data_IF_575789143312
#
_entry.id   IF_575789143312
#
_cell.length_a   1.000
_cell.length_b   1.000
_cell.length_c   1.000
_cell.angle_alpha   90.00
_cell.angle_beta   90.00
_cell.angle_gamma   90.00
#
_symmetry.space_group_name_H-M   'P 1'
#
loop_
_entity.id
_entity.type
_entity.pdbx_description
1 polymer ?
#
# COMPACT_ATOMS: atom_id res chain seq x y z
N UNK A 1 -12.86 5.62 13.83
CA UNK A 1 -13.63 4.33 12.93
C UNK A 1 -13.77 3.27 14.51
N UNK A 2 -15.36 3.05 14.02
CA UNK A 2 -16.06 2.03 15.19
C UNK A 2 -15.23 0.74 14.76
N UNK A 3 -15.05 -0.04 15.42
CA UNK A 3 -14.65 -1.30 14.98
C UNK A 3 -15.96 -2.29 14.72
N UNK A 4 -16.71 -2.14 14.00
CA UNK A 4 -17.35 -2.93 13.52
C UNK A 4 -17.14 -4.50 13.84
N UNK A 5 -17.34 -4.90 15.05
CA UNK A 5 -16.58 -6.68 15.44
C UNK A 5 -17.71 -6.98 14.24
N UNK A 6 -16.90 -7.41 13.50
CA UNK A 6 -17.16 -8.75 12.69
C UNK A 6 -18.65 -9.87 12.98
N UNK A 7 -19.38 -9.45 12.22
CA UNK A 7 -20.54 -10.66 12.22
C UNK A 7 -20.06 -12.26 13.27
N UNK A 8 -18.87 -12.25 13.41
CA UNK A 8 -18.13 -13.80 14.61
C UNK A 8 -18.78 -13.69 15.76
N UNK A 9 -19.50 -14.70 16.17
CA UNK A 9 -20.37 -14.69 17.39
C UNK A 9 -19.38 -15.01 18.19
N UNK A 10 -18.72 -15.65 18.02
CA UNK A 10 -17.80 -16.70 18.99
C UNK A 10 -16.02 -16.78 18.38
N UNK A 11 -15.06 -16.80 19.17
CA UNK A 11 -13.52 -17.02 19.29
C UNK A 11 -13.60 -18.01 19.03
N UNK A 12 -11.99 -18.43 18.78
CA UNK A 12 -11.43 -19.98 19.04
C UNK A 12 -11.29 -19.72 20.66
N UNK A 13 -11.17 -18.78 21.36
CA UNK A 13 -11.01 -19.12 22.90
C UNK A 13 -12.56 -19.46 23.53
N UNK A 14 -13.78 -18.42 23.23
CA UNK A 14 -14.70 -19.22 23.43
C UNK A 14 -15.40 -20.42 23.16
N UNK A 15 -14.66 -21.02 22.06
CA UNK A 15 -14.88 -22.41 21.87
C UNK A 15 -13.83 -23.74 22.46
N UNK A 16 -12.95 -22.98 22.62
CA UNK A 16 -11.81 -24.21 23.46
C UNK A 16 -12.63 -24.19 24.78
N UNK A 17 -13.16 -23.07 25.27
CA UNK A 17 -13.55 -23.11 26.94
C UNK A 17 -14.81 -23.32 26.94
N UNK A 18 -15.45 -24.09 26.28
CA UNK A 18 -16.85 -24.10 26.08
C UNK A 18 -17.04 -25.60 26.78
N UNK A 19 -17.70 -25.57 28.25
CA UNK A 19 -18.46 -26.67 28.39
C UNK A 19 -19.57 -26.94 28.17
N UNK A 20 -20.02 -27.95 28.35
CA UNK A 20 -21.72 -28.15 27.66
C UNK A 20 -22.54 -29.06 29.23
N UNK A 21 -23.43 -28.97 29.73
CA UNK A 21 -24.20 -29.33 30.57
C UNK A 21 -24.51 -31.22 29.60
N UNK A 22 -24.41 -31.99 30.81
CA UNK A 22 -24.62 -33.58 30.28
C UNK A 22 -25.96 -33.61 30.72
N UNK A 23 -26.88 -33.64 29.51
CA UNK A 23 -28.11 -34.30 29.41
C UNK A 23 -28.20 -35.48 29.23
N UNK A 24 -29.32 -36.55 29.65
CA UNK A 24 -29.54 -38.41 29.58
C UNK A 24 -29.94 -38.63 28.51
N UNK A 25 -30.35 -37.35 27.46
CA UNK A 25 -30.49 -37.66 26.24
C UNK A 25 -29.94 -37.18 25.32
N UNK A 26 -28.45 -36.95 25.56
CA UNK A 26 -27.88 -36.13 25.12
C UNK A 26 -26.15 -36.37 24.50
N UNK A 27 -25.58 -35.61 23.31
CA UNK A 27 -24.58 -36.06 21.92
C UNK A 27 -23.51 -36.56 23.43
N UNK A 28 -22.97 -37.52 22.74
CA UNK A 28 -21.55 -38.17 23.14
C UNK A 28 -20.56 -37.15 23.65
N UNK A 29 -20.02 -36.68 24.59
CA UNK A 29 -18.88 -35.92 24.85
C UNK A 29 -17.83 -35.81 23.85
N UNK A 30 -17.18 -37.28 23.65
CA UNK A 30 -15.87 -37.33 22.72
C UNK A 30 -16.05 -37.00 21.54
N UNK A 31 -17.68 -37.01 20.86
CA UNK A 31 -18.60 -36.97 19.44
C UNK A 31 -18.03 -35.29 19.07
N UNK A 32 -18.66 -34.28 20.32
CA UNK A 32 -18.75 -33.40 20.32
C UNK A 32 -17.47 -32.45 20.62
N UNK A 33 -16.28 -33.30 21.29
CA UNK A 33 -14.87 -32.53 21.31
C UNK A 33 -14.35 -32.53 19.68
N UNK A 34 -14.40 -34.10 19.72
CA UNK A 34 -13.52 -34.26 18.46
C UNK A 34 -13.75 -32.84 17.24
N UNK A 35 -15.16 -32.91 17.08
CA UNK A 35 -15.67 -32.15 16.25
C UNK A 35 -15.44 -30.68 16.68
N UNK A 36 -15.80 -30.20 18.02
CA UNK A 36 -15.12 -28.76 18.48
C UNK A 36 -13.92 -28.66 18.15
N UNK A 37 -12.90 -29.27 18.57
CA UNK A 37 -11.12 -29.68 17.58
C UNK A 37 -10.99 -29.33 16.58
N UNK A 38 -12.15 -29.68 15.41
CA UNK A 38 -12.00 -29.46 13.90
C UNK A 38 -12.17 -28.25 14.00
N UNK A 39 -13.53 -27.48 14.42
CA UNK A 39 -14.40 -26.06 14.78
C UNK A 39 -12.80 -25.32 14.84
N UNK A 40 -12.18 -25.70 15.99
CA UNK A 40 -11.32 -25.08 16.39
C UNK A 40 -9.73 -24.65 15.76
N UNK A 41 -9.58 -25.63 14.88
CA UNK A 41 -8.75 -25.60 14.08
C UNK A 41 -8.61 -24.45 12.81
N UNK A 42 -10.38 -24.16 12.01
CA UNK A 42 -10.89 -24.08 11.43
C UNK A 42 -10.93 -22.24 11.75
N UNK A 43 -11.06 -21.67 13.06
CA UNK A 43 -11.14 -20.45 13.99
C UNK A 43 -9.39 -19.95 13.65
N UNK A 44 -8.76 -20.87 14.26
CA UNK A 44 -7.34 -20.38 14.02
C UNK A 44 -6.88 -20.34 12.46
N UNK A 45 -7.54 -20.98 11.96
CA UNK A 45 -6.96 -20.70 10.38
C UNK A 45 -7.79 -19.51 9.89
N UNK A 46 -8.69 -18.82 10.20
CA UNK A 46 -9.63 -17.65 9.30
C UNK A 46 -8.82 -16.42 10.16
N UNK A 47 -8.68 -16.74 11.54
CA UNK A 47 -8.05 -15.80 12.69
C UNK A 47 -6.19 -15.43 11.27
N UNK A 48 -5.74 -16.27 11.06
CA UNK A 48 -4.38 -16.10 10.55
C UNK A 48 -4.28 -15.67 9.22
N UNK A 49 -5.51 -15.72 8.43
CA UNK A 49 -5.58 -15.24 7.32
C UNK A 49 -6.29 -14.09 7.30
N UNK A 50 -7.19 -13.42 8.19
CA UNK A 50 -7.35 -12.21 8.66
C UNK A 50 -5.94 -11.60 9.23
N UNK A 51 -5.25 -12.03 9.81
CA UNK A 51 -3.84 -11.11 9.99
C UNK A 51 -2.89 -10.83 8.74
N UNK A 52 -3.13 -11.99 8.20
CA UNK A 52 -2.55 -11.84 7.10
C UNK A 52 -3.04 -11.01 5.52
N UNK A 53 -4.44 -10.68 5.85
CA UNK A 53 -4.84 -9.78 4.84
C UNK A 53 -4.75 -8.27 5.47
N UNK A 54 -4.67 -8.18 6.55
CA UNK A 54 -4.74 -7.15 6.99
C UNK A 54 -3.10 -6.34 7.18
N UNK A 55 -1.89 -7.47 7.05
CA UNK A 55 -0.88 -6.87 6.84
C UNK A 55 -0.62 -6.93 5.25
N UNK A 56 -1.40 -7.30 4.48
CA UNK A 56 -0.84 -7.65 2.65
C UNK A 56 -1.58 -5.84 2.59
N UNK A 57 -2.80 -5.64 3.03
CA UNK A 57 -3.68 -3.73 3.00
C UNK A 57 -2.59 -3.18 3.21
N UNK A 58 -2.34 -3.40 4.81
CA UNK A 58 -1.22 -2.01 5.29
C UNK A 58 -0.22 -2.13 4.63
N UNK A 59 0.18 -2.77 4.04
CA UNK A 59 1.76 -2.80 3.24
C UNK A 59 1.44 -1.93 1.24
N UNK A 60 0.59 -2.87 1.06
CA UNK A 60 -0.39 -1.86 -0.52
C UNK A 60 -0.75 -0.34 0.40
N UNK A 61 -1.22 -0.23 1.36
CA UNK A 61 -1.36 1.54 1.86
C UNK A 61 -0.22 2.13 1.70
N UNK A 62 0.83 1.77 2.17
CA UNK A 62 2.02 1.74 2.46
C UNK A 62 2.51 2.21 1.20
N UNK A 63 2.60 1.45 0.51
CA UNK A 63 3.51 1.37 -1.22
C UNK A 63 2.47 2.24 -1.73
N UNK A 64 1.01 2.74 -1.71
CA UNK A 64 0.33 3.37 -2.45
C UNK A 64 0.77 5.23 -1.67
N UNK A 65 1.07 5.18 -0.47
CA UNK A 65 1.57 6.53 -0.28
C UNK A 65 2.37 6.69 -0.44
N UNK A 66 3.92 5.86 -0.86
CA UNK A 66 5.24 6.29 -1.14
C UNK A 66 4.84 6.55 -2.45
N UNK A 67 4.15 5.85 -3.48
CA UNK A 67 4.16 6.06 -4.68
C UNK A 67 3.19 7.48 -5.07
N UNK A 68 2.63 7.89 -4.12
CA UNK A 68 1.92 9.25 -4.42
C UNK A 68 3.00 10.50 -4.14
N UNK A 69 3.86 10.41 -3.20
CA UNK A 69 5.01 11.41 -2.72
C UNK A 69 6.06 11.11 -3.58
N UNK A 70 6.70 9.94 -3.85
CA UNK A 70 7.32 9.86 -5.32
C UNK A 70 6.70 10.80 -6.62
N UNK A 71 5.20 10.76 -7.13
CA UNK A 71 4.56 11.25 -8.42
C UNK A 71 4.68 12.68 -7.65
N UNK A 72 3.97 13.34 -6.75
CA UNK A 72 4.19 14.55 -6.28
C UNK A 72 5.67 15.39 -6.31
N UNK A 73 6.43 14.53 -5.76
CA UNK A 73 7.90 15.38 -5.69
C UNK A 73 8.57 15.11 -7.56
N UNK A 74 8.05 14.57 -8.45
CA UNK A 74 8.29 14.67 -9.92
C UNK A 74 8.01 15.43 -10.41
N UNK A 75 6.55 15.74 -10.09
CA UNK A 75 5.15 17.13 -10.57
C UNK A 75 6.17 18.67 -9.98
N UNK A 76 6.37 18.16 -8.92
CA UNK A 76 7.44 19.47 -8.35
C UNK A 76 8.50 19.54 -8.84
N UNK A 77 9.42 18.62 -9.81
CA UNK A 77 10.34 19.03 -10.26
C UNK A 77 9.84 19.19 -11.98
N UNK A 78 9.07 18.83 -12.47
CA UNK A 78 9.11 19.36 -13.51
C UNK A 78 8.21 20.81 -13.78
N UNK A 79 7.18 20.87 -12.68
CA UNK A 79 7.00 22.31 -12.55
C UNK A 79 7.98 23.49 -12.45
N UNK A 80 9.58 22.99 -11.80
CA UNK A 80 10.15 23.57 -11.32
C UNK A 80 11.36 23.77 -12.66
N UNK A 81 11.48 22.56 -13.60
CA UNK A 81 12.09 23.11 -14.47
C UNK A 81 11.13 23.58 -16.09
N UNK A 82 9.95 23.50 -15.93
CA UNK A 82 8.98 24.13 -16.92
C UNK A 82 8.99 26.02 -16.38
N UNK A 83 8.92 25.92 -15.26
CA UNK A 83 9.13 27.95 -14.96
C UNK A 83 10.67 28.51 -15.37
N UNK A 84 11.83 27.17 -15.00
CA UNK A 84 13.01 27.69 -14.99
C UNK A 84 13.01 27.44 -17.15
N UNK A 85 13.04 26.97 -17.82
CA UNK A 85 12.62 26.61 -19.13
C UNK A 85 11.75 27.95 -19.55
N UNK A 86 10.22 28.64 -18.94
CA UNK A 86 10.04 29.98 -19.46
C UNK A 86 11.03 31.17 -18.90
N UNK A 87 11.33 30.81 -17.92
CA UNK A 87 12.29 32.44 -17.15
C UNK A 87 13.59 32.34 -18.31
N UNK A 88 14.26 30.95 -18.73
CA UNK A 88 15.27 31.00 -19.75
C UNK A 88 14.49 31.59 -21.30
N UNK A 89 13.55 31.40 -21.38
CA UNK A 89 12.74 31.67 -22.90
C UNK A 89 12.63 33.39 -22.72
N UNK A 90 12.04 33.81 -21.60
CA UNK A 90 11.79 35.65 -21.32
C UNK A 90 13.25 35.73 -21.67
N UNK A 91 14.50 35.63 -20.71
CA UNK A 91 15.57 35.78 -20.73
C UNK A 91 16.15 35.78 -22.11
N UNK A 92 15.60 36.10 -23.14
CA UNK A 92 15.99 35.85 -24.81
C UNK A 92 16.33 34.15 -25.04
N UNK A 93 16.63 33.48 -23.98
CA UNK A 93 17.66 32.05 -24.64
C UNK A 93 16.92 31.44 -24.99
N UNK A 94 16.75 31.69 -26.58
CA UNK A 94 16.11 30.30 -27.23
C UNK A 94 17.25 29.69 -28.13
N UNK A 95 16.72 28.06 -28.67
CA UNK A 95 17.10 27.10 -28.36
C UNK A 95 18.36 27.53 -29.88
N UNK A 96 17.04 28.17 -30.91
CA UNK A 96 18.28 28.56 -32.29
C UNK A 96 18.77 29.87 -32.10
N UNK A 97 18.57 30.77 -30.98
CA UNK A 97 19.60 31.71 -30.42
C UNK A 97 21.03 31.35 -30.42
N UNK A 98 20.80 30.46 -29.26
CA UNK A 98 22.43 29.49 -28.63
C UNK A 98 22.67 29.17 -29.46
N UNK A 99 22.44 28.54 -30.77
CA UNK A 99 23.17 27.63 -31.42
C UNK A 99 23.53 28.86 -32.67
N UNK A 100 22.77 29.79 -32.77
CA UNK A 100 23.58 30.85 -33.65
C UNK A 100 24.71 31.43 -33.04
N UNK A 101 24.54 31.81 -31.16
CA UNK A 101 25.78 32.48 -31.10
C UNK A 101 27.15 31.54 -30.48
N UNK A 102 26.51 30.10 -30.70
CA UNK A 102 27.58 29.20 -30.48
C UNK A 102 28.56 29.33 -32.07
N UNK A 103 27.57 29.61 -33.24
CA UNK A 103 27.96 28.86 -34.31
C UNK A 103 29.16 30.48 -34.70
N UNK A 104 28.57 31.64 -34.21
CA UNK A 104 29.47 32.66 -34.45
C UNK A 104 30.25 32.77 -33.65
N UNK A 105 30.60 32.69 -32.46
CA UNK A 105 32.06 32.30 -31.68
C UNK A 105 33.22 31.33 -32.26
N UNK A 106 32.20 30.11 -32.73
CA UNK A 106 33.32 29.06 -33.65
C UNK A 106 33.68 29.64 -34.36
N UNK A 107 32.91 30.35 -35.50
CA UNK A 107 33.81 30.73 -36.54
C UNK A 107 34.85 32.46 -36.11
N UNK A 108 34.72 32.77 -35.01
CA UNK A 108 35.54 34.13 -34.42
C UNK A 108 36.33 33.38 -34.20
N UNK A 109 36.97 32.05 -33.98
CA UNK A 109 37.77 31.32 -33.17
C UNK A 109 38.81 30.54 -34.07
N UNK A 110 37.53 30.38 -35.19
CA UNK A 110 38.28 29.36 -36.40
C UNK A 110 39.15 30.58 -37.81
N UNK A 111 38.62 31.54 -37.54
CA UNK A 111 39.66 32.61 -38.05
C UNK A 111 41.07 33.52 -37.14
N UNK A 112 41.28 32.85 -36.18
CA UNK A 112 42.42 32.97 -35.65
C UNK A 112 43.21 31.92 -35.65
#
# INVERSE_FOLDING_TARGET
MKKTKGYLKLSKKDIYEKDFEVEYKGYKVEEVDSFLDIIYEDYKYIESCEQEYIKTIQDLENKIKSLKRDLEDKISLLEKSNSDLENLTRAGVNNSAIIKRISKLEKENYNK
#
